data_IF_902702040516
#
_entry.id   IF_902702040516
#
_cell.length_a   1.000
_cell.length_b   1.000
_cell.length_c   1.000
_cell.angle_alpha   90.00
_cell.angle_beta   90.00
_cell.angle_gamma   90.00
#
_symmetry.space_group_name_H-M   'P 1'
#
loop_
_entity.id
_entity.type
_entity.pdbx_description
1 polymer ?
#
# COMPACT_ATOMS: atom_id res chain seq x y z
N UNK A 1 10.02 28.05 -7.67
CA UNK A 1 8.40 27.89 -7.99
C UNK A 1 8.11 26.66 -8.60
N UNK A 2 6.37 26.27 -8.68
CA UNK A 2 6.54 24.75 -9.79
C UNK A 2 6.33 24.92 -10.72
N UNK A 3 6.35 24.31 -11.60
CA UNK A 3 6.33 24.03 -13.02
C UNK A 3 4.90 24.38 -13.56
N UNK A 4 4.76 25.10 -14.84
CA UNK A 4 3.86 25.90 -15.02
C UNK A 4 3.58 24.91 -16.44
N UNK A 5 4.06 23.94 -16.53
CA UNK A 5 3.68 23.03 -17.55
C UNK A 5 2.78 21.88 -16.77
N UNK A 6 2.61 21.58 -15.47
CA UNK A 6 1.53 21.15 -15.25
C UNK A 6 0.01 21.19 -14.97
N UNK A 7 -0.41 20.05 -15.27
CA UNK A 7 -1.57 20.30 -15.33
C UNK A 7 -2.75 19.66 -14.29
N UNK A 8 -3.13 20.05 -13.39
CA UNK A 8 -4.01 19.98 -12.11
C UNK A 8 -5.23 19.21 -12.81
N UNK A 9 -5.66 18.23 -11.98
CA UNK A 9 -6.66 17.40 -12.61
C UNK A 9 -8.03 17.28 -11.02
N UNK A 10 -9.85 17.59 -12.09
CA UNK A 10 -10.29 17.62 -10.75
C UNK A 10 -11.05 16.59 -9.56
N UNK A 11 -10.61 15.54 -9.57
CA UNK A 11 -10.67 14.03 -9.04
C UNK A 11 -9.59 14.20 -7.67
N UNK A 12 -10.22 14.24 -6.60
CA UNK A 12 -9.76 14.04 -5.67
C UNK A 12 -10.04 13.25 -4.63
N UNK A 13 -9.38 12.23 -4.48
CA UNK A 13 -9.59 10.67 -3.25
C UNK A 13 -9.40 11.24 -1.42
N UNK A 14 -10.54 11.45 -0.73
CA UNK A 14 -10.68 11.62 0.54
C UNK A 14 -10.34 10.22 1.15
N UNK A 15 -10.57 10.50 2.56
CA UNK A 15 -10.63 9.22 3.44
C UNK A 15 -12.00 9.11 3.90
N UNK A 16 -12.66 7.43 3.61
CA UNK A 16 -13.85 7.17 3.96
C UNK A 16 -13.88 6.40 5.30
N UNK A 17 -14.39 7.27 6.15
CA UNK A 17 -14.50 6.28 7.52
C UNK A 17 -16.28 4.87 7.47
N UNK A 18 -16.81 5.06 6.22
CA UNK A 18 -17.52 4.28 6.28
C UNK A 18 -16.96 2.79 5.50
N UNK A 19 -16.08 2.83 5.25
CA UNK A 19 -15.08 1.65 4.47
C UNK A 19 -14.51 1.02 6.15
N UNK A 20 -14.56 -0.10 6.27
CA UNK A 20 -14.83 -0.88 7.38
C UNK A 20 -14.12 -2.64 7.18
N UNK A 21 -13.19 -3.00 7.99
CA UNK A 21 -13.26 -4.27 7.93
C UNK A 21 -13.02 -4.58 9.68
N UNK A 22 -13.35 -6.30 9.60
CA UNK A 22 -13.62 -7.14 10.69
C UNK A 22 -12.22 -7.80 11.85
N UNK A 23 -11.70 -7.24 12.27
CA UNK A 23 -10.28 -6.99 13.26
C UNK A 23 -10.65 -8.59 14.09
N UNK A 24 -9.92 -9.03 14.72
CA UNK A 24 -9.74 -9.52 16.05
C UNK A 24 -9.53 -8.70 17.14
N UNK A 25 -10.23 -8.94 17.96
CA UNK A 25 -11.04 -8.41 19.28
C UNK A 25 -10.83 -9.03 20.43
N UNK A 26 -9.65 -8.93 21.05
CA UNK A 26 -9.49 -9.79 22.74
C UNK A 26 -9.38 -8.73 23.81
N UNK A 27 -10.64 -8.79 24.34
CA UNK A 27 -10.96 -7.69 25.50
C UNK A 27 -10.18 -7.96 26.51
N UNK A 28 -9.22 -7.44 27.57
CA UNK A 28 -8.24 -7.99 28.58
C UNK A 28 -8.75 -6.72 29.72
N UNK A 29 -8.27 -7.04 30.79
CA UNK A 29 -8.30 -6.48 32.11
C UNK A 29 -7.10 -5.44 32.22
N UNK A 30 -7.10 -4.39 32.53
CA UNK A 30 -6.00 -3.41 33.03
C UNK A 30 -5.77 -4.21 34.20
N UNK A 31 -3.95 -4.17 34.58
CA UNK A 31 -3.36 -4.94 35.28
C UNK A 31 -3.98 -4.74 37.34
N UNK A 32 -4.18 -3.95 37.65
CA UNK A 32 -5.05 -3.52 38.81
C UNK A 32 -6.46 -4.51 38.97
N UNK A 33 -7.35 -4.47 37.68
CA UNK A 33 -8.41 -5.21 37.68
C UNK A 33 -8.42 -7.05 37.38
N UNK A 34 -7.26 -6.89 36.73
CA UNK A 34 -7.23 -8.64 36.55
C UNK A 34 -7.69 -9.48 37.45
N UNK A 35 -8.61 -10.37 37.18
CA UNK A 35 -8.99 -11.69 37.69
C UNK A 35 -8.38 -12.68 37.49
N UNK A 36 -7.58 -13.36 38.83
CA UNK A 36 -6.83 -14.31 38.42
C UNK A 36 -7.31 -15.53 38.49
N UNK A 37 -7.22 -16.63 37.49
CA UNK A 37 -7.61 -17.86 36.96
C UNK A 37 -8.78 -17.22 36.17
N UNK A 38 -9.64 -15.99 35.86
CA UNK A 38 -10.57 -15.74 35.25
C UNK A 38 -10.44 -14.35 34.26
N UNK A 39 -9.76 -14.71 33.18
CA UNK A 39 -9.42 -13.76 32.26
C UNK A 39 -11.15 -13.03 31.81
N UNK A 40 -10.82 -11.83 31.40
CA UNK A 40 -12.05 -10.83 30.34
C UNK A 40 -12.84 -11.93 29.58
N UNK A 41 -12.08 -12.51 28.68
CA UNK A 41 -12.58 -13.18 28.12
C UNK A 41 -13.38 -14.59 28.26
N UNK A 42 -12.98 -15.58 29.15
CA UNK A 42 -13.81 -16.14 29.93
C UNK A 42 -15.01 -15.90 30.49
N UNK A 43 -15.02 -14.52 31.29
CA UNK A 43 -15.93 -14.17 32.13
C UNK A 43 -17.42 -13.87 30.65
N UNK A 44 -16.48 -13.26 29.50
CA UNK A 44 -17.56 -12.61 28.49
C UNK A 44 -18.28 -14.54 28.01
N UNK A 45 -17.55 -15.35 27.53
CA UNK A 45 -17.92 -16.46 27.32
C UNK A 45 -19.05 -17.19 28.10
N UNK A 46 -18.51 -17.18 29.02
CA UNK A 46 -19.44 -17.59 30.72
C UNK A 46 -21.34 -16.76 30.23
N UNK A 47 -20.89 -15.42 30.77
CA UNK A 47 -22.16 -14.85 30.43
C UNK A 47 -23.12 -15.43 28.78
N UNK A 48 -22.39 -15.43 27.71
CA UNK A 48 -22.84 -15.81 26.76
C UNK A 48 -23.30 -17.32 26.56
N UNK A 49 -22.99 -17.83 27.02
CA UNK A 49 -23.35 -19.82 27.27
C UNK A 49 -24.30 -19.73 28.61
N UNK A 50 -24.65 -18.54 29.82
CA UNK A 50 -25.94 -18.46 30.37
C UNK A 50 -27.02 -17.91 29.83
N UNK A 51 -26.85 -17.59 28.75
CA UNK A 51 -28.14 -16.74 27.83
C UNK A 51 -28.89 -18.14 27.30
N UNK A 52 -30.75 -17.49 27.37
CA UNK A 52 -31.25 -18.41 27.00
C UNK A 52 -31.19 -17.96 25.25
N UNK A 53 -31.68 -19.36 24.67
CA UNK A 53 -31.75 -19.44 23.25
C UNK A 53 -32.27 -18.39 22.63
N UNK A 54 -33.12 -17.74 22.91
CA UNK A 54 -34.00 -16.49 22.48
C UNK A 54 -33.40 -14.95 22.26
N UNK A 55 -32.68 -15.06 23.52
CA UNK A 55 -31.93 -13.92 23.88
C UNK A 55 -30.35 -13.63 23.00
N UNK A 56 -30.08 -15.04 22.61
CA UNK A 56 -28.58 -15.75 21.68
C UNK A 56 -29.30 -14.90 20.00
N UNK A 57 -30.52 -15.75 19.87
CA UNK A 57 -31.33 -15.71 18.02
C UNK A 57 -31.64 -14.08 17.86
N UNK A 58 -32.03 -13.62 19.01
CA UNK A 58 -32.31 -12.14 18.85
C UNK A 58 -30.63 -11.39 18.49
N UNK A 59 -29.67 -11.23 19.33
CA UNK A 59 -28.70 -11.01 19.39
C UNK A 59 -27.57 -11.13 17.90
N UNK A 60 -27.73 -12.71 17.41
CA UNK A 60 -27.24 -12.62 15.98
C UNK A 60 -28.03 -12.20 14.82
N UNK A 61 -29.09 -12.16 15.55
CA UNK A 61 -29.82 -11.81 13.93
C UNK A 61 -29.64 -9.64 13.99
N UNK A 62 -29.71 -8.94 15.22
CA UNK A 62 -29.13 -7.86 14.88
C UNK A 62 -28.06 -7.38 14.34
N UNK A 63 -26.63 -8.13 14.86
CA UNK A 63 -25.59 -8.20 14.55
C UNK A 63 -25.18 -8.53 13.10
N UNK A 64 -26.14 -9.42 12.44
CA UNK A 64 -26.05 -10.04 10.88
C UNK A 64 -27.00 -9.08 10.34
N UNK A 65 -28.01 -8.47 10.48
CA UNK A 65 -28.24 -7.18 9.74
C UNK A 65 -27.62 -5.90 9.29
N UNK A 66 -27.12 -5.71 10.90
CA UNK A 66 -26.63 -4.57 11.21
C UNK A 66 -24.72 -4.47 10.27
N UNK A 67 -24.25 -5.45 10.36
CA UNK A 67 -22.75 -6.03 9.88
C UNK A 67 -23.05 -6.25 8.32
N UNK A 68 -24.78 -6.68 7.94
CA UNK A 68 -24.83 -7.38 6.39
C UNK A 68 -24.88 -5.95 5.44
N UNK A 69 -24.93 -4.57 5.93
CA UNK A 69 -24.74 -3.51 5.22
C UNK A 69 -23.56 -3.55 4.63
N UNK A 70 -22.51 -3.60 5.30
CA UNK A 70 -20.63 -3.48 4.86
C UNK A 70 -20.19 -4.51 4.33
N UNK A 71 -20.36 -5.89 5.45
CA UNK A 71 -19.83 -7.21 5.40
C UNK A 71 -20.51 -8.14 4.46
N UNK A 72 -19.91 -8.98 3.53
CA UNK A 72 -20.10 -9.72 2.88
C UNK A 72 -20.44 -11.48 3.71
N UNK A 73 -20.98 -12.09 4.17
CA UNK A 73 -21.09 -13.73 4.51
C UNK A 73 -20.87 -13.69 5.76
N UNK A 74 -21.52 -12.48 6.76
CA UNK A 74 -21.56 -12.44 7.96
C UNK A 74 -21.44 -13.86 8.47
N UNK A 75 -22.67 -14.44 8.58
CA UNK A 75 -22.45 -15.84 9.55
C UNK A 75 -21.11 -16.40 9.22
N UNK A 76 -20.72 -16.64 7.77
CA UNK A 76 -19.39 -17.58 7.73
C UNK A 76 -18.31 -16.85 8.38
N UNK A 77 -17.99 -15.51 8.29
CA UNK A 77 -16.82 -14.55 9.48
C UNK A 77 -17.55 -14.81 10.59
N UNK A 78 -18.49 -14.71 11.51
CA UNK A 78 -18.42 -14.70 12.78
C UNK A 78 -17.99 -16.21 12.84
N UNK A 79 -18.37 -17.14 12.41
CA UNK A 79 -17.70 -18.80 12.65
C UNK A 79 -16.65 -18.75 12.78
N UNK A 80 -15.81 -18.42 11.72
CA UNK A 80 -14.37 -18.60 11.21
C UNK A 80 -13.85 -17.70 12.48
N UNK A 81 -14.33 -16.73 12.99
CA UNK A 81 -13.80 -15.76 14.64
C UNK A 81 -13.95 -16.37 15.39
N UNK A 82 -14.91 -17.49 15.32
CA UNK A 82 -15.09 -18.25 16.69
C UNK A 82 -13.90 -19.49 16.57
N UNK A 83 -13.96 -19.94 15.78
CA UNK A 83 -12.96 -20.88 15.32
C UNK A 83 -11.36 -20.60 15.57
N UNK A 84 -10.90 -19.08 15.36
CA UNK A 84 -9.96 -18.81 15.77
C UNK A 84 -9.80 -18.87 17.20
N UNK A 85 -10.48 -17.72 18.05
CA UNK A 85 -10.74 -18.03 19.60
C UNK A 85 -11.03 -19.05 20.02
N UNK A 86 -11.48 -19.94 20.25
CA UNK A 86 -12.25 -21.04 20.96
C UNK A 86 -10.80 -21.83 21.32
N UNK A 87 -9.35 -22.02 20.99
CA UNK A 87 -8.60 -22.55 21.52
C UNK A 87 -7.64 -22.01 22.32
N UNK A 88 -7.95 -20.52 22.13
CA UNK A 88 -7.17 -19.49 23.31
C UNK A 88 -8.24 -19.54 24.22
N UNK A 89 -9.55 -19.63 24.69
CA UNK A 89 -10.20 -19.59 25.06
C UNK A 89 -10.72 -21.01 25.63
N UNK A 90 -10.25 -21.96 25.64
CA UNK A 90 -10.44 -23.26 25.68
C UNK A 90 -11.62 -23.73 25.60
N UNK A 91 -12.53 -23.53 24.56
CA UNK A 91 -13.99 -23.51 24.60
C UNK A 91 -14.29 -25.27 23.81
N UNK A 92 -14.88 -25.42 23.88
CA UNK A 92 -15.71 -27.60 23.51
C UNK A 92 -16.11 -26.68 22.20
N UNK A 93 -16.27 -27.79 21.69
CA UNK A 93 -17.13 -27.36 19.78
C UNK A 93 -18.66 -28.21 20.07
N UNK A 94 -19.08 -27.87 21.63
CA UNK A 94 -20.29 -28.61 21.54
C UNK A 94 -21.45 -27.52 21.62
N UNK A 95 -20.87 -26.20 21.41
CA UNK A 95 -21.81 -24.96 21.73
C UNK A 95 -22.71 -25.23 20.13
N UNK A 96 -23.93 -24.35 20.82
CA UNK A 96 -24.64 -24.32 19.38
C UNK A 96 -24.12 -23.20 18.15
N UNK A 97 -24.45 -23.16 17.42
CA UNK A 97 -23.68 -22.10 15.73
C UNK A 97 -24.19 -20.75 16.24
N UNK A 98 -25.49 -20.34 16.34
CA UNK A 98 -26.02 -19.26 16.58
C UNK A 98 -24.84 -18.41 17.90
N UNK A 99 -24.60 -19.61 19.10
CA UNK A 99 -23.37 -19.60 20.34
C UNK A 99 -22.48 -19.01 19.46
N UNK A 100 -22.02 -19.86 19.00
CA UNK A 100 -20.36 -19.82 18.24
C UNK A 100 -20.48 -18.44 17.52
N UNK A 101 -21.70 -17.75 16.77
CA UNK A 101 -21.56 -16.54 15.86
C UNK A 101 -21.62 -15.50 16.91
N UNK A 102 -22.22 -15.66 18.43
CA UNK A 102 -22.60 -14.44 19.38
C UNK A 102 -20.79 -14.16 19.62
N UNK A 103 -20.33 -15.37 20.24
CA UNK A 103 -18.88 -15.57 20.73
C UNK A 103 -17.53 -15.06 19.93
N UNK A 104 -17.92 -15.06 18.25
CA UNK A 104 -17.44 -14.71 17.54
C UNK A 104 -17.70 -13.02 17.32
N UNK A 105 -18.32 -12.75 17.73
CA UNK A 105 -19.07 -11.39 17.16
C UNK A 105 -18.10 -10.60 18.49
N UNK A 106 -18.21 -11.08 19.93
CA UNK A 106 -17.43 -10.94 20.69
C UNK A 106 -16.36 -10.40 21.00
N UNK A 107 -15.93 -11.43 20.30
CA UNK A 107 -14.27 -11.17 19.71
C UNK A 107 -13.81 -10.59 18.55
N UNK A 108 -14.80 -9.65 17.97
CA UNK A 108 -14.33 -8.71 16.67
C UNK A 108 -14.44 -7.40 16.93
N UNK A 109 -14.56 -6.84 16.26
CA UNK A 109 -13.94 -5.33 16.50
C UNK A 109 -14.19 -4.57 14.88
N UNK A 110 -15.77 -4.21 14.26
CA UNK A 110 -15.29 -3.43 13.15
C UNK A 110 -14.42 -2.07 13.19
N UNK A 111 -13.69 -1.92 12.48
CA UNK A 111 -12.51 -1.21 11.98
C UNK A 111 -12.71 -0.46 10.63
N UNK A 112 -12.75 1.34 11.15
CA UNK A 112 -12.41 2.05 9.73
C UNK A 112 -10.82 2.28 9.18
N UNK A 113 -10.44 1.53 8.08
CA UNK A 113 -8.84 1.41 7.63
C UNK A 113 -8.40 3.06 6.67
N UNK A 114 -9.62 3.62 6.65
CA UNK A 114 -9.04 4.93 6.15
C UNK A 114 -9.95 6.26 6.51
N UNK A 115 -9.93 6.28 7.27
CA UNK A 115 -10.97 7.58 8.44
C UNK A 115 -10.32 8.47 8.16
N UNK A 116 -8.82 8.50 9.03
CA UNK A 116 -8.24 9.29 9.31
C UNK A 116 -7.35 10.08 7.87
N UNK A 117 -6.80 10.00 6.51
CA UNK A 117 -6.02 10.12 5.87
C UNK A 117 -6.01 8.94 4.85
N UNK A 118 -5.94 9.02 3.53
CA UNK A 118 -5.99 8.35 2.19
C UNK A 118 -4.93 9.21 1.14
N UNK A 119 -3.43 8.56 1.39
CA UNK A 119 -2.46 9.24 0.50
C UNK A 119 -1.52 8.53 -0.48
N UNK A 120 -0.21 9.22 -0.30
CA UNK A 120 0.79 8.29 -0.77
C UNK A 120 0.64 6.97 -2.58
N UNK A 121 -0.20 7.74 -2.94
CA UNK A 121 -0.35 6.84 -4.15
C UNK A 121 0.60 6.20 -4.99
N UNK A 122 0.87 4.80 -5.16
CA UNK A 122 1.28 4.04 -6.56
C UNK A 122 0.17 3.83 -7.40
N UNK A 123 0.94 3.97 -8.97
CA UNK A 123 -0.24 3.49 -10.05
C UNK A 123 0.49 2.65 -11.26
N UNK A 124 -0.38 1.61 -11.44
CA UNK A 124 0.00 0.37 -12.16
C UNK A 124 -1.31 -0.03 -13.00
N UNK A 125 -0.76 -0.28 -14.53
CA UNK A 125 -1.77 -1.25 -15.63
C UNK A 125 -2.19 -1.95 -14.48
N UNK A 126 -3.89 -2.05 -14.87
CA UNK A 126 -4.83 -2.93 -14.32
C UNK A 126 -4.45 -4.69 -15.20
N UNK A 127 -4.17 -5.15 -14.45
CA UNK A 127 -3.99 -7.38 -14.81
C UNK A 127 -5.21 -7.23 -16.22
N UNK A 128 -6.03 -6.68 -15.96
CA UNK A 128 -7.52 -6.78 -17.06
C UNK A 128 -6.88 -5.56 -17.60
N UNK A 129 -6.92 -5.36 -19.04
CA UNK A 129 -6.82 -3.93 -19.61
C UNK A 129 -8.56 -4.42 -20.55
N UNK A 130 -9.37 -5.41 -20.60
CA UNK A 130 -10.22 -5.94 -21.41
C UNK A 130 -11.77 -4.92 -21.42
N UNK A 131 -12.48 -4.88 -22.10
CA UNK A 131 -13.47 -3.37 -22.50
C UNK A 131 -12.61 -1.67 -22.22
N UNK A 132 -11.38 -1.66 -22.14
CA UNK A 132 -10.70 -0.60 -21.96
C UNK A 132 -10.69 0.15 -23.42
N UNK A 133 -11.15 1.75 -23.59
CA UNK A 133 -11.85 2.01 -24.78
C UNK A 133 -10.07 2.21 -25.24
N UNK A 134 -10.26 2.52 -26.69
CA UNK A 134 -8.86 2.83 -27.54
C UNK A 134 -7.91 3.95 -26.97
N UNK A 135 -6.68 3.65 -26.57
CA UNK A 135 -5.74 4.82 -26.50
C UNK A 135 -6.20 5.14 -24.63
N UNK A 136 -7.17 4.51 -23.88
CA UNK A 136 -7.32 5.07 -22.38
C UNK A 136 -6.31 3.22 -21.76
N UNK A 137 -6.02 3.81 -20.90
CA UNK A 137 -5.34 3.13 -19.53
C UNK A 137 -6.36 2.43 -18.29
N UNK A 138 -6.86 1.00 -18.47
CA UNK A 138 -7.35 0.85 -17.26
C UNK A 138 -6.37 0.95 -16.06
N UNK A 139 -6.05 1.23 -14.74
CA UNK A 139 -5.26 1.60 -13.81
C UNK A 139 -5.43 0.59 -12.16
N UNK A 140 -4.57 0.24 -11.41
CA UNK A 140 -4.94 -0.13 -10.07
C UNK A 140 -4.07 1.20 -9.29
N UNK A 141 -4.70 1.69 -8.26
CA UNK A 141 -4.40 2.63 -7.19
C UNK A 141 -3.96 2.40 -5.76
N UNK A 142 -2.96 1.91 -5.73
CA UNK A 142 -2.35 1.62 -3.98
C UNK A 142 -2.69 2.78 -2.84
N UNK A 143 -2.99 2.98 -1.66
CA UNK A 143 -2.96 3.94 -1.58
C UNK A 143 -2.87 3.94 0.07
N UNK A 144 -1.89 4.19 1.00
CA UNK A 144 -1.89 4.41 2.18
C UNK A 144 -3.07 4.73 2.88
N UNK A 145 -3.87 3.41 3.79
CA UNK A 145 -5.06 4.13 4.22
C UNK A 145 -4.98 4.51 5.89
N UNK A 146 -4.88 5.50 6.94
CA UNK A 146 -5.02 5.82 8.24
C UNK A 146 -5.98 5.47 8.67
N UNK A 147 -6.42 4.20 9.60
CA UNK A 147 -7.57 3.98 10.57
C UNK A 147 -7.56 4.32 11.93
N UNK A 148 -8.28 4.06 12.74
CA UNK A 148 -8.78 4.19 14.04
C UNK A 148 -7.42 4.19 14.52
N UNK A 149 -6.83 5.29 15.49
CA UNK A 149 -5.52 4.59 16.35
C UNK A 149 -3.99 4.99 15.49
N UNK A 150 -4.62 5.26 13.98
CA UNK A 150 -3.11 6.07 13.48
C UNK A 150 -2.65 4.97 12.37
N UNK A 151 -3.51 3.43 12.72
CA UNK A 151 -2.80 2.24 12.37
C UNK A 151 -2.36 2.65 10.33
N UNK A 152 -1.41 2.58 9.84
CA UNK A 152 -1.51 2.20 8.32
C UNK A 152 -1.54 0.54 7.86
N UNK A 153 -2.64 1.00 6.65
CA UNK A 153 -2.44 0.09 5.89
C UNK A 153 -2.60 0.11 4.42
N UNK A 154 -2.53 -0.85 3.40
CA UNK A 154 -2.90 -0.71 2.27
C UNK A 154 -4.11 -0.87 1.48
N UNK A 155 -4.75 0.26 1.04
CA UNK A 155 -5.98 0.18 0.11
C UNK A 155 -5.92 0.17 -1.90
N UNK A 156 -6.81 0.04 -2.15
CA UNK A 156 -6.52 0.12 -3.64
C UNK A 156 -8.15 0.91 -4.23
N UNK A 157 -7.88 1.50 -5.69
CA UNK A 157 -8.99 1.75 -5.89
C UNK A 157 -8.82 1.31 -7.76
N UNK A 158 -9.49 1.76 -8.64
CA UNK A 158 -9.51 1.30 -9.61
C UNK A 158 -9.96 2.86 -10.26
N UNK A 159 -9.84 2.81 -11.87
CA UNK A 159 -10.59 3.89 -12.68
C UNK A 159 -9.71 3.83 -14.36
N UNK A 160 -10.17 4.76 -14.76
CA UNK A 160 -9.94 4.33 -16.41
C UNK A 160 -8.83 6.12 -16.79
N UNK A 161 -8.05 5.97 -17.01
CA UNK A 161 -7.24 7.36 -17.67
C UNK A 161 -7.40 7.37 -19.55
N UNK A 162 -8.56 7.91 -20.10
CA UNK A 162 -9.06 8.06 -21.00
C UNK A 162 -8.13 8.51 -22.25
N UNK A 163 -8.01 8.77 -23.57
CA UNK A 163 -7.30 8.85 -24.41
C UNK A 163 -7.12 10.60 -24.56
N UNK A 164 -8.01 11.21 -23.94
CA UNK A 164 -7.76 12.70 -23.86
C UNK A 164 -6.97 12.42 -22.36
N UNK A 165 -5.73 13.21 -22.44
CA UNK A 165 -5.02 13.57 -21.53
C UNK A 165 -5.26 13.97 -20.40
N UNK A 166 -6.28 14.48 -19.81
CA UNK A 166 -7.35 15.01 -19.30
C UNK A 166 -8.44 14.62 -18.35
N UNK A 167 -8.84 13.39 -19.38
CA UNK A 167 -9.57 12.64 -19.22
C UNK A 167 -9.33 11.42 -18.02
N UNK A 168 -9.88 11.44 -16.48
CA UNK A 168 -9.35 10.67 -15.36
C UNK A 168 -10.75 10.32 -14.94
N UNK A 169 -11.07 8.86 -14.54
CA UNK A 169 -12.55 8.67 -14.28
C UNK A 169 -12.08 7.84 -13.18
N UNK A 170 -12.39 7.87 -11.76
CA UNK A 170 -11.91 6.85 -10.81
C UNK A 170 -13.54 6.01 -10.34
N UNK A 171 -12.91 4.48 -10.67
CA UNK A 171 -14.68 4.06 -9.89
C UNK A 171 -14.96 4.32 -8.43
N UNK A 172 -15.82 4.14 -8.42
CA UNK A 172 -16.24 4.80 -7.10
C UNK A 172 -15.98 2.48 -6.14
N UNK A 173 -15.12 2.97 -5.02
CA UNK A 173 -14.83 1.99 -4.33
C UNK A 173 -15.98 1.47 -3.59
N UNK A 174 -15.35 -0.36 -3.71
CA UNK A 174 -16.88 -1.03 -3.20
C UNK A 174 -16.78 -0.72 -1.57
N UNK A 175 -18.32 -0.49 -1.02
CA UNK A 175 -18.40 -0.47 0.46
C UNK A 175 -17.87 -1.63 1.27
N UNK A 176 -17.27 -2.74 0.73
CA UNK A 176 -17.03 -4.10 1.26
C UNK A 176 -15.26 -4.13 1.83
N UNK A 177 -14.64 -4.46 2.77
CA UNK A 177 -13.69 -4.50 3.12
C UNK A 177 -13.23 -5.93 3.13
N UNK A 178 -12.31 -6.56 2.33
CA UNK A 178 -11.43 -8.25 2.67
C UNK A 178 -10.45 -7.76 3.43
N UNK A 179 -9.91 -8.11 4.29
CA UNK A 179 -8.99 -8.23 5.69
C UNK A 179 -7.93 -9.61 5.30
N UNK A 180 -6.99 -9.16 5.22
CA UNK A 180 -5.87 -10.40 4.48
C UNK A 180 -5.93 -11.71 6.05
N UNK A 181 -6.16 -13.19 5.35
CA UNK A 181 -6.06 -14.49 5.84
C UNK A 181 -4.82 -14.83 5.68
N UNK A 182 -3.35 -14.77 6.84
CA UNK A 182 -2.56 -15.80 6.13
C UNK A 182 -2.49 -16.91 6.16
N UNK A 183 -1.84 -17.37 5.24
CA UNK A 183 -1.73 -18.72 4.85
C UNK A 183 -0.24 -19.16 4.80
N UNK A 184 -0.60 -20.81 4.80
CA UNK A 184 0.63 -21.37 4.39
C UNK A 184 1.32 -21.26 2.91
N UNK A 185 2.13 -20.59 2.35
CA UNK A 185 2.89 -20.40 1.13
C UNK A 185 2.61 -21.99 0.89
N UNK A 186 2.46 -22.13 -0.75
CA UNK A 186 2.86 -23.08 -1.22
C UNK A 186 4.10 -23.62 -1.30
N UNK A 187 4.79 -25.06 -0.99
CA UNK A 187 6.02 -25.09 -0.96
C UNK A 187 7.09 -24.83 -2.35
N UNK A 188 6.29 -25.08 -3.46
CA UNK A 188 7.18 -25.18 -4.54
C UNK A 188 7.14 -23.59 -5.26
N UNK A 189 6.20 -22.98 -4.98
CA UNK A 189 6.41 -21.31 -4.71
C UNK A 189 7.26 -20.75 -4.25
N UNK A 190 7.44 -21.31 -2.76
CA UNK A 190 8.89 -20.87 -1.99
C UNK A 190 9.64 -21.21 -2.52
N UNK A 191 10.24 -22.26 -3.47
CA UNK A 191 11.55 -22.88 -4.08
C UNK A 191 11.97 -22.01 -5.17
N UNK A 192 10.77 -21.93 -5.82
CA UNK A 192 10.49 -20.65 -7.25
C UNK A 192 10.88 -19.22 -6.98
N UNK A 193 10.66 -18.53 -5.78
CA UNK A 193 11.03 -17.51 -5.27
C UNK A 193 12.11 -17.02 -4.97
N UNK A 194 12.91 -18.24 -4.43
CA UNK A 194 14.05 -18.50 -3.54
C UNK A 194 14.21 -17.74 -2.27
N UNK A 195 12.57 -17.52 -1.56
CA UNK A 195 12.64 -16.46 -0.44
C UNK A 195 13.18 -17.57 0.73
N UNK A 196 14.44 -17.13 1.71
CA UNK A 196 14.29 -17.27 3.14
C UNK A 196 12.67 -17.51 3.75
N UNK A 197 11.81 -16.63 3.91
CA UNK A 197 10.63 -16.81 4.29
C UNK A 197 9.53 -16.13 3.29
N UNK A 198 8.62 -16.88 2.70
CA UNK A 198 7.62 -16.40 2.59
C UNK A 198 6.06 -15.90 3.34
N UNK A 199 5.41 -15.10 3.45
CA UNK A 199 4.20 -15.13 3.87
C UNK A 199 3.15 -14.95 2.74
N UNK A 200 2.13 -15.37 3.12
CA UNK A 200 1.06 -15.61 2.20
C UNK A 200 0.10 -14.67 2.64
N UNK A 201 -0.20 -14.01 1.93
CA UNK A 201 -1.95 -12.83 2.24
C UNK A 201 -3.07 -13.25 1.31
N UNK A 202 -4.08 -13.80 2.12
CA UNK A 202 -4.84 -14.64 1.25
C UNK A 202 -5.92 -13.47 1.17
N UNK A 203 -7.07 -12.87 0.12
CA UNK A 203 -7.63 -11.63 -0.12
C UNK A 203 -8.74 -12.19 -1.23
N UNK A 204 -8.51 -13.36 -1.45
CA UNK A 204 -9.56 -14.00 -2.65
C UNK A 204 -11.03 -14.05 -2.59
N UNK A 205 -11.16 -13.54 -1.52
CA UNK A 205 -12.65 -13.51 -1.49
C UNK A 205 -13.24 -11.86 -1.89
N UNK A 206 -12.25 -10.96 -2.24
CA UNK A 206 -12.05 -10.04 -2.57
C UNK A 206 -12.77 -10.39 -4.68
N UNK A 207 -14.00 -9.34 -4.80
CA UNK A 207 -14.73 -9.41 -6.05
C UNK A 207 -13.74 -8.13 -7.41
N UNK A 208 -12.90 -7.17 -6.52
CA UNK A 208 -12.04 -6.10 -7.28
C UNK A 208 -11.35 -5.69 -6.30
N UNK A 209 -10.22 -4.87 -7.11
CA UNK A 209 -8.97 -4.47 -6.00
C UNK A 209 -9.13 -3.74 -5.06
N UNK A 210 -10.69 -2.54 -5.17
CA UNK A 210 -10.64 -2.27 -4.13
C UNK A 210 -11.45 -2.45 -2.82
N UNK A 211 -11.71 -4.06 -2.77
CA UNK A 211 -12.30 -4.58 -1.80
C UNK A 211 -11.38 -5.02 -0.90
N UNK A 212 -9.86 -5.32 -1.53
CA UNK A 212 -8.75 -5.74 -0.59
C UNK A 212 -8.07 -4.82 0.16
N UNK A 213 -7.56 -5.06 1.63
CA UNK A 213 -7.13 -4.21 2.18
C UNK A 213 -6.15 -5.13 2.45
N UNK A 214 -4.64 -4.64 2.65
CA UNK A 214 -3.50 -4.77 3.32
C UNK A 214 -3.64 -4.62 4.87
N UNK A 215 -4.13 -5.29 5.05
CA UNK A 215 -3.48 -5.12 6.76
C UNK A 215 -2.60 -5.53 7.58
N UNK A 216 -1.90 -4.39 8.41
CA UNK A 216 -1.12 -5.40 9.27
C UNK A 216 -1.31 -6.55 10.37
N UNK A 217 -0.97 -7.80 9.73
CA UNK A 217 -1.24 -8.70 10.11
C UNK A 217 -0.37 -9.91 10.71
N UNK A 218 1.37 -9.46 10.83
CA UNK A 218 2.11 -9.87 11.37
C UNK A 218 3.22 -8.85 11.88
N UNK A 219 3.85 -9.15 13.16
CA UNK A 219 4.63 -8.78 13.84
C UNK A 219 5.47 -7.61 13.15
N UNK A 220 6.38 -8.08 11.99
CA UNK A 220 7.26 -7.26 11.57
C UNK A 220 6.87 -6.01 10.72
N UNK A 221 5.49 -5.70 10.61
CA UNK A 221 4.73 -4.50 10.43
C UNK A 221 3.44 -4.47 11.44
N UNK A 222 3.46 -4.92 12.70
CA UNK A 222 2.35 -4.95 13.56
C UNK A 222 2.07 -2.64 13.96
N UNK A 223 3.25 -1.87 13.15
CA UNK A 223 3.03 -0.71 13.46
C UNK A 223 2.35 -0.01 12.15
N UNK A 224 2.01 -0.55 11.18
CA UNK A 224 1.35 -0.09 9.87
C UNK A 224 2.48 -0.93 8.44
N UNK A 225 1.99 -0.98 7.51
CA UNK A 225 2.45 -0.94 6.41
C UNK A 225 2.68 0.44 5.62
N UNK A 226 3.55 0.97 5.11
CA UNK A 226 3.75 2.66 4.22
C UNK A 226 4.37 2.08 3.00
N UNK A 227 3.69 3.53 2.64
CA UNK A 227 4.35 4.22 0.94
C UNK A 227 4.74 2.83 0.17
N UNK A 228 3.74 1.99 -0.36
CA UNK A 228 3.93 0.94 -1.81
C UNK A 228 4.32 1.62 -2.98
N UNK A 229 5.02 1.18 -3.20
CA UNK A 229 5.49 1.39 -4.62
C UNK A 229 5.08 0.41 -5.91
N UNK A 230 4.56 0.19 -6.30
CA UNK A 230 3.88 -0.64 -7.37
C UNK A 230 4.79 -0.69 -8.56
N UNK A 231 5.33 -1.84 -9.42
CA UNK A 231 5.69 -2.20 -10.68
C UNK A 231 5.11 -2.86 -11.50
N UNK A 232 4.18 -2.86 -12.67
CA UNK A 232 4.05 -4.27 -13.63
C UNK A 232 5.97 -4.35 -13.90
N UNK A 233 6.22 -5.50 -13.08
CA UNK A 233 7.54 -6.40 -13.48
C UNK A 233 7.54 -6.66 -14.59
N UNK A 234 8.54 -6.98 -16.22
CA UNK A 234 8.05 -7.67 -17.22
C UNK A 234 9.43 -8.21 -17.12
N UNK A 235 9.24 -10.12 -17.42
CA UNK A 235 10.28 -10.94 -17.58
C UNK A 235 10.47 -11.27 -18.92
N UNK A 236 12.20 -11.41 -19.30
CA UNK A 236 12.16 -11.52 -20.79
C UNK A 236 11.25 -12.67 -21.48
N UNK A 237 10.69 -13.59 -20.81
CA UNK A 237 9.79 -14.63 -21.32
C UNK A 237 8.25 -13.73 -22.16
N UNK A 238 8.31 -12.54 -21.29
CA UNK A 238 7.22 -12.26 -21.73
C UNK A 238 6.13 -12.16 -19.95
N UNK A 239 6.22 -13.43 -19.29
CA UNK A 239 5.41 -13.04 -17.86
C UNK A 239 5.61 -11.83 -17.21
N UNK A 240 4.42 -11.52 -16.94
CA UNK A 240 4.22 -9.91 -15.80
C UNK A 240 3.69 -10.81 -14.67
N UNK A 241 4.16 -10.02 -13.67
CA UNK A 241 3.66 -9.93 -12.33
C UNK A 241 3.94 -8.41 -11.44
N UNK A 242 2.97 -8.35 -10.36
CA UNK A 242 3.45 -7.02 -9.94
C UNK A 242 4.59 -7.37 -9.08
N UNK A 243 5.17 -6.25 -8.80
CA UNK A 243 6.14 -6.37 -7.52
C UNK A 243 6.27 -5.20 -6.99
N UNK A 244 5.86 -5.12 -5.54
CA UNK A 244 5.60 -3.73 -4.77
C UNK A 244 6.82 -3.33 -3.64
N UNK A 245 7.39 -3.06 -3.52
CA UNK A 245 8.57 -2.33 -2.20
C UNK A 245 7.66 -1.50 -1.06
N UNK A 246 7.36 -1.65 0.15
CA UNK A 246 7.43 -0.49 1.08
C UNK A 246 8.28 -0.90 2.41
N UNK A 247 7.76 -0.07 3.19
CA UNK A 247 8.31 -0.04 4.85
C UNK A 247 7.57 -0.54 5.66
N UNK A 248 7.66 -1.59 5.89
CA UNK A 248 7.23 -2.29 7.38
C UNK A 248 7.72 -1.52 8.50
N UNK A 249 6.71 -1.22 8.88
CA UNK A 249 6.88 -0.46 10.61
C UNK A 249 6.40 -1.02 11.41
N UNK A 250 7.54 -1.83 12.80
CA UNK A 250 6.76 -2.51 13.66
C UNK A 250 7.53 -1.86 15.04
N UNK A 251 7.60 -2.41 16.30
CA UNK A 251 7.75 -1.66 17.50
C UNK A 251 9.59 -1.82 17.35
N UNK A 252 9.88 -2.47 16.74
CA UNK A 252 11.42 -2.89 16.87
C UNK A 252 11.86 -2.17 15.78
N UNK A 253 11.14 -1.40 14.62
CA UNK A 253 12.10 -0.18 13.83
C UNK A 253 11.23 -0.46 12.12
N UNK A 254 11.77 0.12 11.49
CA UNK A 254 11.12 0.19 10.44
C UNK A 254 12.25 -0.49 9.18
N UNK A 255 11.61 -1.33 8.42
CA UNK A 255 12.28 -2.42 6.89
C UNK A 255 11.89 -2.13 6.11
N UNK A 256 13.01 -2.60 4.87
CA UNK A 256 11.92 -2.21 3.42
C UNK A 256 11.80 -3.94 3.41
N UNK A 257 10.20 -4.23 3.03
CA UNK A 257 9.80 -5.35 2.49
C UNK A 257 9.40 -5.35 1.11
N UNK A 258 9.11 -6.58 0.28
CA UNK A 258 8.57 -6.80 -0.94
C UNK A 258 7.35 -7.61 -1.02
N UNK A 259 6.38 -7.23 -1.86
CA UNK A 259 5.22 -7.93 -1.95
C UNK A 259 4.84 -8.57 -3.37
N UNK A 260 4.75 -9.22 -3.66
CA UNK A 260 4.18 -9.73 -5.34
C UNK A 260 2.93 -10.23 -5.02
N UNK A 261 2.08 -10.32 -6.62
CA UNK A 261 1.03 -9.85 -6.85
C UNK A 261 0.70 -10.04 -8.17
N UNK A 262 0.18 -11.08 -8.96
CA UNK A 262 -0.89 -11.32 -9.92
C UNK A 262 -2.25 -10.71 -10.14
N UNK A 263 -3.19 -10.61 -9.41
CA UNK A 263 -4.39 -10.55 -9.28
C UNK A 263 -4.99 -9.77 -8.50
N UNK A 264 -4.41 -9.01 -7.41
CA UNK A 264 -4.71 -8.19 -6.23
C UNK A 264 -5.56 -8.71 -5.32
N UNK A 265 -5.53 -9.93 -5.44
CA UNK A 265 -6.49 -11.04 -4.14
C UNK A 265 -5.01 -12.03 -3.32
N UNK A 266 -4.42 -12.54 -4.06
CA UNK A 266 -3.33 -13.22 -3.46
C UNK A 266 -2.10 -12.35 -3.46
N UNK A 267 -1.30 -12.08 -2.28
CA UNK A 267 -0.13 -11.34 -1.95
C UNK A 267 1.18 -12.37 -0.86
N UNK A 268 2.07 -12.58 -1.75
CA UNK A 268 3.53 -12.88 -1.25
C UNK A 268 4.58 -11.80 -1.11
N UNK A 269 4.26 -11.80 0.45
CA UNK A 269 5.64 -11.16 1.41
C UNK A 269 6.42 -11.73 1.97
N UNK A 270 7.96 -10.47 1.65
CA UNK A 270 9.30 -10.90 1.29
C UNK A 270 10.24 -9.86 2.17
N UNK A 271 10.70 -10.13 3.66
CA UNK A 271 12.03 -8.97 3.91
C UNK A 271 13.01 -9.28 2.51
N UNK A 272 13.53 -7.43 2.76
CA UNK A 272 14.47 -7.14 2.01
C UNK A 272 15.73 -7.72 3.23
N UNK A 273 16.64 -8.24 2.42
CA UNK A 273 17.71 -8.36 3.09
C UNK A 273 19.29 -7.71 2.35
N UNK A 274 20.42 -7.44 3.08
CA UNK A 274 21.64 -6.91 2.72
C UNK A 274 21.31 -5.03 3.35
N UNK A 275 22.42 -4.72 3.19
CA UNK A 275 22.50 -3.33 3.95
C UNK A 275 21.96 -2.22 3.54
N UNK A 276 20.77 -2.90 2.72
CA UNK A 276 19.44 -1.47 2.14
C UNK A 276 18.29 -1.69 3.39
N UNK A 277 18.32 -3.18 4.22
CA UNK A 277 17.12 -3.59 4.46
C UNK A 277 16.42 -2.49 5.53
N UNK A 278 17.28 -2.32 6.29
CA UNK A 278 16.94 -0.90 7.54
C UNK A 278 16.33 0.45 6.88
N UNK A 279 16.63 0.83 5.23
CA UNK A 279 16.63 1.85 4.76
C UNK A 279 14.99 2.33 4.56
N UNK A 280 14.84 3.16 3.57
CA UNK A 280 13.39 3.24 2.97
C UNK A 280 13.34 3.70 1.66
N UNK A 281 12.30 3.97 0.77
CA UNK A 281 12.17 4.33 -0.34
C UNK A 281 13.16 3.33 -1.59
N UNK A 282 12.80 2.04 -1.37
CA UNK A 282 13.45 1.04 -2.17
C UNK A 282 12.65 1.36 -3.73
N UNK A 283 12.61 1.38 -5.04
CA UNK A 283 11.93 0.58 -5.91
C UNK A 283 12.62 0.07 -6.66
N UNK A 284 11.65 -0.60 -7.36
CA UNK A 284 12.37 -1.56 -8.72
C UNK A 284 12.09 -0.92 -10.13
N UNK A 285 13.22 -1.10 -10.97
CA UNK A 285 13.05 -0.78 -12.54
C UNK A 285 12.01 -2.24 -12.83
N UNK A 286 11.20 -1.62 -13.62
CA UNK A 286 9.65 -2.48 -14.73
C UNK A 286 10.49 -3.90 -15.54
N UNK A 287 11.79 -3.81 -15.54
CA UNK A 287 12.63 -5.22 -15.87
C UNK A 287 13.94 -5.49 -15.47
N UNK A 288 14.10 -6.31 -15.99
CA UNK A 288 15.85 -6.69 -16.10
C UNK A 288 16.65 -5.95 -16.43
N UNK A 289 18.01 -5.43 -16.09
CA UNK A 289 18.74 -4.19 -16.66
C UNK A 289 20.27 -5.48 -16.69
N UNK A 290 20.23 -5.42 -18.04
CA UNK A 290 21.70 -6.74 -18.05
C UNK A 290 21.61 -8.33 -17.56
N UNK A 291 20.36 -8.50 -17.00
CA UNK A 291 19.89 -9.78 -17.03
C UNK A 291 19.65 -10.44 -14.93
N UNK A 292 19.95 -8.79 -14.88
CA UNK A 292 19.47 -8.41 -13.24
C UNK A 292 18.41 -7.61 -12.81
N UNK A 293 17.97 -7.68 -11.76
CA UNK A 293 16.89 -6.81 -11.02
C UNK A 293 17.63 -5.55 -10.87
N UNK A 294 16.91 -4.57 -10.85
CA UNK A 294 17.72 -3.39 -10.61
C UNK A 294 16.39 -2.58 -9.92
N UNK A 295 17.22 -1.75 -8.94
CA UNK A 295 16.40 -0.86 -7.71
C UNK A 295 17.14 0.44 -7.78
N UNK A 296 16.56 1.25 -7.24
CA UNK A 296 16.35 2.72 -6.54
C UNK A 296 16.76 2.37 -4.85
N UNK A 297 17.29 3.12 -4.25
CA UNK A 297 16.97 3.24 -2.61
C UNK A 297 17.64 4.94 -1.90
N UNK A 298 17.28 4.52 -1.36
CA UNK A 298 17.34 5.87 -0.21
C UNK A 298 17.78 5.72 1.05
N UNK A 299 18.73 4.23 1.40
CA UNK A 299 18.90 3.74 2.84
C UNK A 299 19.68 4.35 3.60
N UNK A 300 20.40 5.63 3.07
CA UNK A 300 21.35 6.14 3.96
C UNK A 300 20.68 7.22 4.43
N UNK A 301 19.42 7.50 4.22
CA UNK A 301 18.77 8.72 4.28
C UNK A 301 18.93 10.18 3.90
N UNK A 302 19.82 10.23 2.78
CA UNK A 302 19.80 11.73 2.09
C UNK A 302 20.05 11.11 0.87
N UNK A 303 20.70 10.09 0.28
CA UNK A 303 20.95 9.78 -1.31
C UNK A 303 20.20 9.36 -2.03
N UNK A 304 20.14 9.35 -3.23
CA UNK A 304 19.70 8.51 -4.63
C UNK A 304 21.13 7.21 -5.06
N UNK A 305 20.40 6.56 -4.07
CA UNK A 305 21.45 4.77 -4.87
C UNK A 305 20.71 4.30 -6.00
N UNK A 306 21.63 3.44 -7.05
CA UNK A 306 21.44 2.41 -7.70
C UNK A 306 22.03 0.82 -6.84
N UNK A 307 21.27 -0.32 -7.28
CA UNK A 307 21.55 -1.72 -7.21
C UNK A 307 21.35 -2.52 -7.99
N UNK A 308 21.80 -3.69 -8.33
CA UNK A 308 21.46 -4.76 -9.25
C UNK A 308 21.49 -6.18 -8.11
N UNK A 309 20.57 -7.00 -8.19
CA UNK A 309 20.92 -7.87 -8.15
C UNK A 309 20.22 -9.33 -8.77
N UNK A 310 20.41 -10.22 -8.51
CA UNK A 310 20.32 -11.80 -8.50
C UNK A 310 18.79 -12.21 -8.55
N UNK A 311 18.41 -11.73 -7.52
CA UNK A 311 16.55 -11.56 -6.66
C UNK A 311 15.89 -10.03 -6.58
N UNK A 312 15.04 -9.88 -6.31
CA UNK A 312 14.51 -8.83 -6.09
C UNK A 312 14.69 -8.38 -4.29
N UNK A 313 15.22 -9.40 -3.37
CA UNK A 313 15.19 -9.68 -2.24
C UNK A 313 16.43 -9.18 -1.17
N UNK A 314 17.59 -9.58 -2.01
CA UNK A 314 18.62 -9.57 -1.44
C UNK A 314 19.74 -8.26 -2.51
N UNK A 315 20.12 -7.43 -1.36
CA UNK A 315 20.99 -6.30 -2.41
C UNK A 315 22.75 -6.10 -1.69
N UNK A 316 23.40 -6.07 -2.07
CA UNK A 316 24.50 -5.32 -2.01
C UNK A 316 24.96 -5.06 -2.61
N UNK A 317 26.06 -3.62 -2.26
CA UNK A 317 26.95 -2.91 -2.46
C UNK A 317 26.45 -1.92 -3.66
N UNK A 318 25.18 -1.33 -3.03
CA UNK A 318 24.09 -0.18 -4.21
C UNK A 318 25.43 1.12 -4.25
N UNK A 319 25.47 1.80 -5.56
CA UNK A 319 26.01 2.84 -5.86
C UNK A 319 25.41 4.12 -5.61
N UNK A 320 26.00 5.27 -5.08
CA UNK A 320 25.32 6.40 -5.07
C UNK A 320 25.48 7.29 -6.17
N UNK A 321 23.97 7.75 -7.09
CA UNK A 321 23.75 8.09 -7.97
C UNK A 321 23.58 9.97 -8.19
N UNK A 322 22.68 9.96 -7.32
CA UNK A 322 22.68 11.48 -7.03
C UNK A 322 22.85 11.64 -5.54
N UNK A 323 23.22 13.02 -5.02
CA UNK A 323 23.24 13.75 -3.97
C UNK A 323 22.02 15.04 -4.27
N UNK A 324 22.34 15.51 -2.93
CA UNK A 324 21.16 16.73 -2.81
C UNK A 324 22.22 17.87 -3.87
N UNK A 325 21.88 18.50 -4.75
CA UNK A 325 22.47 19.68 -5.38
C UNK A 325 21.49 21.08 -5.10
N UNK A 326 20.26 21.09 -5.22
CA UNK A 326 19.27 22.55 -5.29
C UNK A 326 18.54 22.44 -3.93
N UNK A 327 18.44 23.60 -3.68
CA UNK A 327 17.78 23.98 -2.01
C UNK A 327 16.64 23.43 -1.92
N UNK A 328 16.19 22.85 -2.91
CA UNK A 328 14.43 22.18 -2.32
C UNK A 328 14.36 20.64 -2.17
N UNK A 329 15.91 20.07 -2.10
CA UNK A 329 16.15 18.68 -2.31
C UNK A 329 17.91 18.77 -0.80
N UNK A 330 18.07 19.88 -0.23
CA UNK A 330 19.19 20.03 0.29
C UNK A 330 19.03 19.03 1.71
N UNK A 331 18.38 18.28 2.65
CA UNK A 331 18.03 17.83 3.11
C UNK A 331 17.88 16.31 3.16
N UNK A 332 17.11 16.01 1.97
CA UNK A 332 17.56 14.34 1.12
C UNK A 332 16.69 14.94 -0.15
N UNK A 333 17.47 14.01 -0.85
CA UNK A 333 16.62 13.49 -2.22
C UNK A 333 16.33 11.90 -1.90
N UNK A 334 14.75 11.53 -2.64
CA UNK A 334 14.63 10.08 -2.84
C UNK A 334 13.71 9.62 -4.21
N UNK A 335 13.97 8.54 -5.11
CA UNK A 335 12.70 8.10 -5.20
C UNK A 335 11.54 8.37 -4.76
N UNK A 336 10.18 8.55 -5.73
CA UNK A 336 9.11 8.59 -5.39
C UNK A 336 8.70 7.32 -5.53
N UNK A 337 8.63 6.27 -7.05
CA UNK A 337 8.14 4.97 -7.25
C UNK A 337 8.77 4.45 -8.13
N UNK A 338 8.89 3.43 -8.70
CA UNK A 338 9.19 3.10 -10.36
C UNK A 338 9.99 3.32 -10.98
N UNK A 339 10.83 3.36 -11.66
CA UNK A 339 11.29 4.51 -12.64
C UNK A 339 10.51 3.94 -14.01
N UNK A 340 10.45 4.89 -14.98
CA UNK A 340 9.39 4.98 -16.46
C UNK A 340 10.09 4.72 -17.27
N UNK A 341 10.10 3.43 -18.25
CA UNK A 341 11.17 3.23 -19.85
C UNK A 341 10.08 4.18 -20.47
N UNK A 342 10.84 5.77 -21.22
CA UNK A 342 10.60 6.48 -21.87
C UNK A 342 12.18 6.36 -22.94
N UNK A 343 11.34 6.83 -24.18
CA UNK A 343 12.59 6.90 -25.69
C UNK A 343 13.41 7.35 -25.45
N UNK A 344 14.09 8.71 -24.22
CA UNK A 344 15.11 9.50 -23.81
C UNK A 344 15.60 8.27 -22.65
N UNK A 345 15.44 7.40 -21.84
CA UNK A 345 15.87 7.04 -20.70
C UNK A 345 14.67 6.19 -19.82
N UNK A 346 15.29 6.23 -18.34
CA UNK A 346 14.75 6.09 -17.13
C UNK A 346 14.10 7.25 -16.93
N UNK A 347 12.52 7.94 -16.86
CA UNK A 347 12.14 8.66 -16.38
C UNK A 347 12.09 8.10 -14.25
N UNK A 348 12.76 9.05 -13.53
CA UNK A 348 12.33 8.44 -12.57
C UNK A 348 12.05 10.05 -11.61
N UNK A 349 10.56 9.68 -11.01
CA UNK A 349 9.96 10.97 -10.37
C UNK A 349 10.60 10.56 -8.97
N UNK A 350 10.72 11.84 -8.42
CA UNK A 350 11.74 12.06 -7.31
C UNK A 350 11.00 12.89 -6.30
N UNK A 351 11.29 12.88 -5.17
CA UNK A 351 11.14 13.99 -4.14
C UNK A 351 12.38 14.46 -3.30
N UNK A 352 12.19 15.74 -3.26
CA UNK A 352 13.29 16.37 -2.26
C UNK A 352 13.04 16.93 -1.09
N UNK A 353 13.72 17.60 0.33
CA UNK A 353 13.12 17.83 1.39
C UNK A 353 13.84 19.54 1.30
N UNK A 354 13.39 20.46 1.72
CA UNK A 354 13.72 21.76 1.19
C UNK A 354 13.94 22.17 2.84
N UNK A 355 13.49 23.46 2.70
CA UNK A 355 13.31 24.73 3.95
C UNK A 355 12.06 24.23 5.11
N UNK A 356 12.35 24.42 6.07
CA UNK A 356 11.09 23.97 6.61
C UNK A 356 10.00 22.17 6.72
N UNK A 357 11.11 21.70 6.42
CA UNK A 357 10.76 20.05 5.82
C UNK A 357 9.79 20.19 4.48
N UNK A 358 10.21 21.18 3.92
CA UNK A 358 9.02 21.51 2.73
C UNK A 358 9.28 20.07 1.67
N UNK A 359 8.79 19.22 1.60
CA UNK A 359 7.97 18.21 0.67
C UNK A 359 7.94 18.42 -0.98
N UNK A 360 8.76 18.24 -2.04
CA UNK A 360 8.67 18.81 -2.94
C UNK A 360 8.74 17.40 -4.37
N UNK A 361 7.76 17.35 -5.25
CA UNK A 361 8.30 16.43 -6.35
C UNK A 361 9.10 16.63 -7.42
N UNK A 362 9.51 15.96 -8.05
CA UNK A 362 10.74 16.47 -9.02
C UNK A 362 10.76 15.06 -9.73
N UNK A 363 11.83 15.12 -11.14
CA UNK A 363 11.94 14.41 -11.60
C UNK A 363 13.73 14.29 -12.22
N UNK A 364 14.31 13.39 -12.59
CA UNK A 364 15.30 12.67 -12.93
C UNK A 364 15.02 11.81 -14.45
N UNK A 365 16.20 11.76 -15.82
CA UNK A 365 16.12 11.21 -16.12
C UNK A 365 17.38 10.17 -15.95
N UNK A 366 17.43 9.10 -16.32
CA UNK A 366 18.61 8.06 -16.39
C UNK A 366 19.08 7.59 -17.32
N UNK A 367 20.56 7.04 -17.68
CA UNK A 367 21.21 6.82 -18.93
C UNK A 367 20.00 4.99 -18.85
N UNK A 368 19.60 4.35 -20.11
CA UNK A 368 19.23 3.30 -20.44
C UNK A 368 19.73 2.04 -20.02
N UNK A 369 20.50 2.14 -20.06
CA UNK A 369 21.60 1.02 -20.67
C UNK A 369 22.61 1.07 -19.59
N UNK A 370 23.03 2.33 -18.57
CA UNK A 370 23.48 2.77 -17.76
C UNK A 370 22.99 3.27 -16.38
N UNK A 371 21.91 3.01 -16.03
CA UNK A 371 21.15 3.79 -14.80
C UNK A 371 22.12 4.30 -13.89
N UNK A 372 23.24 3.95 -13.91
CA UNK A 372 24.29 4.94 -12.84
C UNK A 372 24.94 6.57 -13.49
N UNK A 373 23.94 7.08 -14.49
CA UNK A 373 24.62 7.77 -15.34
C UNK A 373 23.20 8.53 -15.11
N UNK A 374 23.00 9.51 -14.30
CA UNK A 374 22.46 10.67 -14.20
C UNK A 374 22.50 11.50 -15.75
N UNK A 375 21.57 11.60 -16.74
CA UNK A 375 21.68 12.54 -18.09
C UNK A 375 21.32 13.44 -17.68
N UNK A 376 19.80 14.01 -16.21
CA UNK A 376 19.31 15.03 -16.54
C UNK A 376 18.84 15.17 -15.15
N UNK A 377 18.88 16.57 -14.76
CA UNK A 377 17.31 16.97 -13.39
C UNK A 377 16.71 17.66 -13.06
N UNK A 378 15.81 18.36 -12.80
CA UNK A 378 15.50 19.39 -12.53
C UNK A 378 16.10 20.47 -11.63
N UNK A 379 16.16 21.25 -11.89
CA UNK A 379 16.69 22.76 -10.73
C UNK A 379 15.65 23.00 -10.01
N UNK A 380 14.49 22.77 -10.02
CA UNK A 380 13.49 23.57 -9.38
C UNK A 380 12.43 22.09 -9.66
N UNK A 381 11.62 22.09 -8.10
CA UNK A 381 10.54 21.07 -8.22
C UNK A 381 9.14 21.55 -9.37
N UNK A 382 9.10 19.99 -9.53
CA UNK A 382 7.67 19.87 -10.73
C UNK A 382 6.22 20.26 -10.11
N UNK A 383 6.45 20.21 -8.86
CA UNK A 383 5.13 20.32 -8.13
C UNK A 383 5.93 20.44 -6.21
N UNK A 384 5.28 21.82 -5.89
CA UNK A 384 6.03 22.17 -4.39
C UNK A 384 4.39 22.77 -3.78
N UNK A 385 4.30 22.32 -2.45
CA UNK A 385 3.38 22.61 -1.74
C UNK A 385 3.14 24.37 -1.72
N UNK A 386 2.32 25.00 -2.32
CA UNK A 386 1.58 26.15 -2.50
C UNK A 386 1.65 26.99 -1.06
N UNK A 387 1.01 26.61 -0.06
CA UNK A 387 1.15 27.23 1.09
C UNK A 387 -0.30 27.76 1.57
N UNK A 388 -1.20 27.68 0.31
CA UNK A 388 -2.33 29.20 0.27
C UNK A 388 -3.24 27.47 0.49
N UNK A 389 -3.12 26.40 0.01
CA UNK A 389 -4.49 25.77 -0.49
C UNK A 389 -5.27 24.32 0.17
N UNK A 390 -3.94 23.72 1.13
CA UNK A 390 -3.70 22.55 1.48
C UNK A 390 -3.21 22.64 3.22
N UNK A 391 -4.43 22.33 4.21
CA UNK A 391 -4.32 22.25 5.56
C UNK A 391 -4.23 20.42 5.51
N UNK A 392 -3.27 19.60 6.34
CA UNK A 392 -3.63 17.78 6.32
C UNK A 392 -2.68 17.79 7.72
N UNK A 393 -2.74 16.30 7.91
CA UNK A 393 -1.85 15.24 8.86
C UNK A 393 -0.65 16.16 8.85
N UNK A 394 0.37 16.01 7.58
CA UNK A 394 1.83 17.52 8.02
C UNK A 394 1.70 18.05 6.96
N UNK A 395 2.01 19.59 7.32
CA UNK A 395 1.64 20.40 6.40
C UNK A 395 3.10 20.44 5.62
N UNK A 396 2.86 20.86 4.08
CA UNK A 396 3.68 21.04 3.23
C UNK A 396 4.27 20.05 2.68
N UNK A 397 3.24 18.82 2.38
CA UNK A 397 4.16 17.94 1.84
C UNK A 397 3.22 17.98 0.49
N UNK A 398 3.63 17.49 -0.50
CA UNK A 398 3.27 16.77 -1.66
C UNK A 398 4.25 15.46 -1.94
N UNK A 399 3.36 14.62 -2.09
CA UNK A 399 4.24 13.40 -2.26
C UNK A 399 3.53 11.93 -3.02
N UNK A 400 4.37 11.48 -3.76
CA UNK A 400 3.47 10.37 -4.55
C UNK A 400 4.69 8.92 -4.51
N UNK A 401 4.12 7.52 -5.01
CA UNK A 401 4.87 6.85 -4.93
C UNK A 401 4.85 6.15 -6.13
N UNK A 402 3.76 6.57 -6.95
CA UNK A 402 4.21 5.91 -8.56
C UNK A 402 3.96 6.75 -9.76
N UNK A 403 3.68 6.72 -10.90
CA UNK A 403 3.27 7.47 -11.20
C UNK A 403 3.02 6.63 -12.96
N UNK A 404 2.36 7.04 -13.93
CA UNK A 404 1.97 6.05 -15.36
C UNK A 404 2.25 6.93 -16.16
N UNK A 405 3.30 6.27 -17.41
CA UNK A 405 3.12 6.89 -19.07
C UNK A 405 2.12 6.42 -19.99
N UNK A 406 1.88 7.37 -20.88
CA UNK A 406 1.19 6.84 -21.93
C UNK A 406 1.87 8.09 -23.03
N UNK A 407 2.42 7.44 -23.93
CA UNK A 407 2.48 8.26 -24.96
C UNK A 407 3.32 9.16 -24.89
N UNK A 408 2.96 10.74 -24.73
CA UNK A 408 4.10 11.66 -24.44
C UNK A 408 3.32 12.30 -23.10
N UNK A 409 2.78 12.05 -22.50
CA UNK A 409 1.96 11.89 -21.17
C UNK A 409 2.26 11.63 -20.08
N UNK A 410 2.67 12.20 -18.91
CA UNK A 410 2.42 11.24 -17.73
C UNK A 410 0.77 11.74 -17.07
N UNK A 411 0.51 10.63 -16.13
CA UNK A 411 -0.54 11.25 -15.00
C UNK A 411 0.50 10.49 -13.81
N UNK A 412 0.40 11.79 -12.89
CA UNK A 412 1.31 11.83 -11.96
C UNK A 412 0.00 11.61 -10.55
N UNK A 413 -0.43 10.75 -10.21
CA UNK A 413 -1.50 10.87 -8.82
C UNK A 413 -0.28 11.37 -7.72
N UNK A 414 -0.37 12.31 -6.87
CA UNK A 414 0.18 12.62 -5.59
C UNK A 414 -1.03 13.39 -4.39
N UNK A 415 -0.14 13.11 -2.85
CA UNK A 415 -0.78 13.12 -1.85
C UNK A 415 -0.35 14.80 -1.90
N UNK A 416 -1.79 14.89 -1.17
CA UNK A 416 -1.19 16.34 -0.33
C UNK A 416 -1.36 16.38 1.34
N UNK A 417 -0.52 16.97 1.71
CA UNK A 417 -0.42 16.96 3.35
C UNK A 417 -0.58 15.97 4.47
N UNK A 418 -0.34 14.53 3.25
CA UNK A 418 -0.40 13.41 4.20
C UNK A 418 -1.93 13.09 4.86
N UNK A 419 -2.67 13.46 3.93
CA UNK A 419 -3.65 13.17 4.43
C UNK A 419 -4.93 12.59 3.02
N UNK A 420 -5.13 13.33 1.94
CA UNK A 420 -5.70 13.06 0.67
C UNK A 420 -4.83 12.81 -0.83
N UNK A 421 -5.20 12.56 -2.01
CA UNK A 421 -4.72 11.74 -3.01
C UNK A 421 -5.51 12.82 -4.19
N UNK A 422 -4.60 13.84 -5.15
CA UNK A 422 -5.06 14.22 -5.99
C UNK A 422 -3.76 14.14 -6.98
N UNK A 423 -4.85 14.29 -8.49
CA UNK A 423 -3.83 13.91 -10.12
C UNK A 423 -3.49 14.95 -10.46
N UNK A 424 -2.83 15.05 -11.73
CA UNK A 424 -1.93 16.03 -12.25
C UNK A 424 -1.65 15.24 -13.95
N UNK A 425 -1.67 15.79 -15.08
CA UNK A 425 -1.08 14.97 -16.59
C UNK A 425 0.58 16.12 -16.03
N UNK A 426 1.13 15.49 -16.76
CA UNK A 426 2.76 16.19 -17.48
C UNK A 426 2.95 15.95 -18.74
N UNK A 427 3.06 16.98 -19.82
CA UNK A 427 3.49 16.78 -20.93
C UNK A 427 5.46 16.18 -20.68
N UNK A 428 5.71 14.87 -21.55
CA UNK A 428 7.07 14.81 -20.89
C UNK A 428 8.04 15.67 -22.31
N UNK A 429 7.57 16.53 -22.86
CA UNK A 429 8.41 16.93 -23.69
C UNK A 429 8.53 18.20 -23.04
N UNK A 430 7.79 18.96 -22.01
CA UNK A 430 8.20 19.76 -21.71
C UNK A 430 8.74 19.58 -20.47
N UNK A 431 8.32 18.39 -19.43
CA UNK A 431 9.47 18.19 -18.53
C UNK A 431 10.67 17.77 -19.15
N UNK A 432 10.84 16.97 -19.63
CA UNK A 432 12.64 16.70 -20.07
C UNK A 432 12.92 18.01 -20.80
N UNK A 433 12.70 19.11 -21.27
CA UNK A 433 12.92 20.24 -21.68
C UNK A 433 13.52 21.45 -20.71
N UNK A 434 13.14 20.84 -19.62
CA UNK A 434 13.03 21.96 -18.25
C UNK A 434 14.09 21.02 -17.26
N UNK A 435 14.49 20.16 -17.79
CA UNK A 435 15.67 19.76 -17.24
C UNK A 435 17.15 20.10 -17.72
N UNK A 436 17.82 20.02 -16.27
CA UNK A 436 19.46 20.52 -16.60
C UNK A 436 20.45 19.54 -17.16
#
# INVERSE_FOLDING_TARGET
>A
MAASFVRHLDPTLLPDPKRTVIRPFLPGDPDPFRVEGKPRGDRIVERTLAMSDDEVQQLVDIIIEGLGVRHREVPALLMRRFDEVAPQLKLDTTVSDKRKMLIGGYFSAEYSFEAAALFNPSIVPHPDQDECPDGAIRFVLSLRGIGEGHLSSVTFRTGIWGPGDDTLVLDPPSQQGVPPLLEQPDPDLVRQIGAKALIQLNCRESREPSETVLFPVIESQNRGIEDLRLVQFREDDGNQTYIGSYTAVSDKGARQEVLQTDDFRLFHMHPVDGPVAPGKGMALFPRRIGGKFAALFRHDNENLWYGTSDTPLEWQDPVRIMTPEYPWEFVQIGNCGSPIEIDEGWLVITHGVGIVRSYCIGAALLDRDDPTRVLKRLAEPLIAPDGETWDGYVPNVVYTCGALVRGRTLLLPYALADDMTTFATVPLDDLIAAMR
#
